data_IF_753635446227
#
_entry.id   IF_753635446227
#
_cell.length_a   1.000
_cell.length_b   1.000
_cell.length_c   1.000
_cell.angle_alpha   90.00
_cell.angle_beta   90.00
_cell.angle_gamma   90.00
#
_symmetry.space_group_name_H-M   'P 1'
#
loop_
_entity.id
_entity.type
_entity.pdbx_description
1 polymer ?
#
# COMPACT_ATOMS: atom_id res chain seq x y z
N UNK A 1 31.72 23.74 67.80
CA UNK A 1 32.11 23.91 66.65
C UNK A 1 32.99 22.10 66.22
N UNK A 2 31.60 21.32 66.13
CA UNK A 2 32.09 20.18 66.06
C UNK A 2 30.94 19.33 65.09
N UNK A 3 31.10 19.22 63.99
CA UNK A 3 29.43 18.87 63.52
C UNK A 3 29.23 18.57 62.12
N UNK A 4 30.70 17.79 61.33
CA UNK A 4 31.05 18.06 60.05
C UNK A 4 32.20 16.84 60.02
N UNK A 5 32.66 15.90 60.77
CA UNK A 5 33.27 14.92 60.78
C UNK A 5 32.29 13.62 61.08
N UNK A 6 31.53 13.53 62.11
CA UNK A 6 30.41 12.56 62.34
C UNK A 6 29.38 12.25 61.15
N UNK A 7 29.29 13.21 60.62
CA UNK A 7 28.35 13.37 58.67
C UNK A 7 28.66 12.53 57.79
N UNK A 8 30.18 12.44 57.74
CA UNK A 8 30.96 12.05 56.70
C UNK A 8 30.94 10.11 57.25
N UNK A 9 30.89 10.19 58.54
CA UNK A 9 31.24 8.26 58.69
C UNK A 9 30.00 7.94 58.79
N UNK A 10 28.73 8.64 59.37
CA UNK A 10 27.66 8.57 58.74
C UNK A 10 27.26 7.86 57.57
N UNK A 11 27.52 9.13 56.50
CA UNK A 11 26.88 9.01 55.41
C UNK A 11 27.99 7.94 54.32
N UNK A 12 28.96 7.33 54.91
CA UNK A 12 29.45 6.47 54.53
C UNK A 12 29.40 5.05 54.84
N UNK A 13 28.69 5.14 56.01
CA UNK A 13 27.92 3.61 56.45
C UNK A 13 26.82 3.25 55.86
N UNK A 14 25.92 4.47 55.54
CA UNK A 14 24.91 4.47 54.97
C UNK A 14 25.06 3.68 53.63
N UNK A 15 26.18 4.16 52.73
CA UNK A 15 26.35 4.04 51.68
C UNK A 15 27.27 2.32 51.03
N UNK A 16 27.89 2.08 52.39
CA UNK A 16 28.01 0.70 52.10
C UNK A 16 26.84 -0.53 52.70
N UNK A 17 26.24 -0.18 52.75
CA UNK A 17 24.70 -1.15 53.63
C UNK A 17 24.75 -1.91 52.44
N UNK A 18 23.96 -3.03 52.26
CA UNK A 18 23.73 -3.49 51.48
C UNK A 18 22.30 -3.23 51.71
N UNK A 19 21.28 -2.61 52.61
CA UNK A 19 20.05 -2.10 52.32
C UNK A 19 19.64 -1.22 51.67
N UNK A 20 21.05 0.00 51.92
CA UNK A 20 20.46 0.89 50.66
C UNK A 20 20.95 0.72 49.20
N UNK A 21 21.89 -0.27 48.79
CA UNK A 21 21.85 -0.99 47.36
C UNK A 21 20.58 -1.37 46.96
N UNK A 22 20.08 -2.47 48.00
CA UNK A 22 18.62 -2.54 46.95
C UNK A 22 17.79 -1.65 47.34
N UNK A 23 17.82 -0.65 48.03
CA UNK A 23 16.53 0.62 48.05
C UNK A 23 17.11 1.17 46.74
N UNK A 24 18.30 1.63 46.46
CA UNK A 24 18.74 2.25 45.31
C UNK A 24 18.54 1.26 43.62
N UNK A 25 18.95 0.24 44.01
CA UNK A 25 18.14 -0.80 43.04
C UNK A 25 16.80 -0.84 42.49
N UNK A 26 15.88 -1.16 43.72
CA UNK A 26 14.85 -0.68 43.92
C UNK A 26 14.11 0.63 43.25
N UNK A 27 14.53 1.65 43.81
CA UNK A 27 14.11 2.80 42.65
C UNK A 27 14.59 3.20 41.40
N UNK A 28 15.94 2.82 41.20
CA UNK A 28 16.41 2.22 39.80
C UNK A 28 15.32 1.93 38.87
N UNK A 29 15.13 0.33 39.28
CA UNK A 29 14.34 -0.44 38.52
C UNK A 29 12.45 0.51 38.30
N UNK A 30 12.52 0.91 39.42
CA UNK A 30 11.10 1.44 39.15
C UNK A 30 11.23 2.83 37.93
N UNK A 31 12.51 3.31 38.25
CA UNK A 31 12.70 4.56 37.27
C UNK A 31 12.84 3.91 35.47
N UNK A 32 13.62 2.72 35.52
CA UNK A 32 13.75 1.75 34.49
C UNK A 32 12.59 1.48 33.90
N UNK A 33 11.26 1.03 35.16
CA UNK A 33 10.51 0.47 34.01
C UNK A 33 9.31 1.46 33.59
N UNK A 34 8.82 2.47 34.32
CA UNK A 34 8.29 4.02 33.89
C UNK A 34 9.46 4.38 32.31
N UNK A 35 10.24 4.67 32.26
CA UNK A 35 11.15 4.58 31.22
C UNK A 35 10.79 3.80 29.86
N UNK A 36 10.83 2.65 30.27
CA UNK A 36 10.65 1.75 29.23
C UNK A 36 9.28 1.45 28.63
N UNK A 37 8.64 1.61 29.28
CA UNK A 37 7.24 2.12 29.09
C UNK A 37 6.28 3.36 27.92
N UNK A 38 7.46 4.35 28.51
CA UNK A 38 7.35 5.83 27.77
C UNK A 38 7.88 5.67 26.38
N UNK A 39 9.16 5.47 26.05
CA UNK A 39 9.41 5.28 25.33
C UNK A 39 9.04 4.26 23.92
N UNK A 40 8.37 3.44 24.86
CA UNK A 40 7.19 2.56 23.44
C UNK A 40 6.17 2.87 23.21
N UNK A 41 5.80 3.72 24.12
CA UNK A 41 4.59 4.86 23.52
C UNK A 41 4.73 6.05 22.84
N UNK A 42 5.88 6.79 22.80
CA UNK A 42 6.29 7.60 21.74
C UNK A 42 6.82 6.74 20.80
N UNK A 43 7.21 6.03 20.95
CA UNK A 43 7.59 5.49 19.42
C UNK A 43 6.41 4.73 18.55
N UNK A 44 5.19 4.23 19.16
CA UNK A 44 4.28 4.05 18.81
C UNK A 44 3.53 5.04 18.00
N UNK A 45 3.32 6.13 18.65
CA UNK A 45 2.91 7.68 18.19
C UNK A 45 3.29 8.19 16.73
N UNK A 46 4.59 8.26 16.80
CA UNK A 46 5.59 8.99 15.91
C UNK A 46 5.26 7.60 14.40
N UNK A 47 5.17 6.40 14.82
CA UNK A 47 4.87 5.45 13.52
C UNK A 47 2.97 5.47 13.18
N UNK A 48 2.39 5.79 14.30
CA UNK A 48 1.17 6.33 13.76
C UNK A 48 0.79 7.70 12.89
N UNK A 49 2.07 8.63 13.48
CA UNK A 49 1.98 10.19 12.76
C UNK A 49 2.74 9.53 11.24
N UNK A 50 3.63 9.11 11.07
CA UNK A 50 4.09 9.00 9.95
C UNK A 50 3.49 8.27 8.70
N UNK A 51 2.78 7.04 9.19
CA UNK A 51 1.58 6.34 8.63
C UNK A 51 0.47 7.56 8.54
N UNK A 52 -0.28 8.14 8.94
CA UNK A 52 -1.59 8.98 8.88
C UNK A 52 -0.38 9.74 7.65
N UNK A 53 0.36 10.42 7.94
CA UNK A 53 0.84 11.31 6.86
C UNK A 53 1.15 10.90 5.29
N UNK A 54 1.76 9.61 5.50
CA UNK A 54 1.81 8.80 4.30
C UNK A 54 0.71 8.69 3.53
N UNK A 55 -0.59 8.42 4.08
CA UNK A 55 -1.93 7.93 4.18
C UNK A 55 -2.47 8.99 3.21
N UNK A 56 -2.30 10.23 3.75
CA UNK A 56 -2.64 11.92 3.23
C UNK A 56 -2.00 12.17 1.77
N UNK A 57 -0.80 11.49 1.87
CA UNK A 57 0.11 12.21 0.39
C UNK A 57 -0.22 11.20 -0.45
N UNK A 58 -0.95 9.72 -0.32
CA UNK A 58 -1.30 9.26 -1.02
C UNK A 58 -2.46 9.09 -1.20
N UNK A 59 -3.75 9.38 -0.37
CA UNK A 59 -5.13 10.24 -1.05
C UNK A 59 -5.14 11.47 -1.90
N UNK A 60 -4.14 12.38 -1.39
CA UNK A 60 -3.60 13.36 -2.39
C UNK A 60 -3.16 13.41 -3.76
N UNK A 61 -2.57 12.37 -4.01
CA UNK A 61 -2.10 11.42 -5.16
C UNK A 61 -2.88 11.28 -6.06
N UNK A 62 -3.97 10.31 -5.75
CA UNK A 62 -5.49 9.91 -5.84
C UNK A 62 -6.15 10.73 -6.21
N UNK A 63 -6.73 11.70 -5.42
CA UNK A 63 -7.62 12.75 -5.78
C UNK A 63 -6.93 13.30 -6.94
N UNK A 64 -5.71 13.59 -7.02
CA UNK A 64 -5.07 14.44 -8.16
C UNK A 64 -5.23 13.53 -9.57
N UNK A 65 -5.06 12.37 -9.53
CA UNK A 65 -5.37 10.99 -10.66
C UNK A 65 -6.77 11.71 -11.11
N UNK A 66 -7.54 11.45 -9.94
CA UNK A 66 -9.11 10.85 -10.13
C UNK A 66 -9.42 12.11 -11.29
N UNK A 67 -9.25 13.17 -10.35
CA UNK A 67 -9.44 14.65 -11.23
C UNK A 67 -9.11 14.57 -12.53
N UNK A 68 -7.83 14.45 -12.89
CA UNK A 68 -7.53 14.23 -14.33
C UNK A 68 -7.73 13.54 -15.45
N UNK A 69 -8.88 12.18 -14.71
CA UNK A 69 -9.65 11.22 -15.48
C UNK A 69 -10.89 11.88 -15.98
N UNK A 70 -11.30 12.22 -15.14
CA UNK A 70 -12.55 13.01 -14.84
C UNK A 70 -12.32 14.20 -16.02
N UNK A 71 -11.54 14.93 -15.61
CA UNK A 71 -11.14 16.13 -17.08
C UNK A 71 -10.88 15.56 -18.53
N UNK A 72 -10.49 14.29 -18.50
CA UNK A 72 -9.84 13.51 -19.86
C UNK A 72 -11.36 13.16 -20.24
N UNK A 73 -11.82 12.09 -19.31
CA UNK A 73 -13.40 12.03 -19.87
C UNK A 73 -14.57 12.93 -20.39
N UNK A 74 -14.10 14.18 -19.64
CA UNK A 74 -14.95 15.00 -20.26
C UNK A 74 -14.58 15.44 -21.18
N UNK A 75 -13.40 15.88 -21.74
CA UNK A 75 -12.78 16.20 -22.94
C UNK A 75 -13.53 16.13 -23.97
N UNK A 76 -13.84 17.14 -24.63
CA UNK A 76 -14.24 16.85 -26.67
C UNK A 76 -13.20 15.52 -27.46
N UNK A 77 -12.07 15.78 -26.80
CA UNK A 77 -11.02 14.44 -27.07
C UNK A 77 -11.36 13.45 -26.83
N UNK A 78 -12.05 13.23 -26.17
CA UNK A 78 -12.97 11.84 -25.01
C UNK A 78 -14.03 11.36 -26.20
N UNK A 79 -15.06 12.53 -26.13
CA UNK A 79 -16.33 12.64 -27.05
C UNK A 79 -15.74 12.21 -28.21
N UNK A 80 -15.00 12.74 -29.05
CA UNK A 80 -14.15 12.55 -30.43
C UNK A 80 -14.32 10.61 -30.82
N UNK A 81 -13.23 10.74 -29.67
CA UNK A 81 -12.84 8.83 -29.48
C UNK A 81 -13.66 8.42 -29.02
N UNK A 82 -14.48 8.07 -28.79
CA UNK A 82 -15.47 7.84 -28.57
C UNK A 82 -16.86 7.44 -29.99
N UNK A 83 -17.23 8.42 -30.32
CA UNK A 83 -17.80 8.76 -31.48
C UNK A 83 -17.08 8.14 -32.84
N UNK A 84 -15.57 7.84 -33.07
CA UNK A 84 -15.15 7.32 -34.31
C UNK A 84 -14.74 6.43 -33.44
N UNK A 85 -14.78 5.36 -32.27
CA UNK A 85 -14.79 3.92 -32.43
C UNK A 85 -15.99 3.23 -32.01
N UNK A 86 -17.12 3.51 -31.57
CA UNK A 86 -18.13 3.14 -31.18
C UNK A 86 -19.81 3.66 -32.51
N UNK A 87 -19.30 4.67 -32.75
CA UNK A 87 -20.43 5.50 -33.59
C UNK A 87 -20.08 5.60 -35.03
N UNK A 88 -18.50 5.04 -35.39
CA UNK A 88 -17.89 5.19 -36.67
C UNK A 88 -18.52 6.67 -37.16
N UNK A 89 -18.37 7.80 -36.41
CA UNK A 89 -18.48 9.00 -36.81
C UNK A 89 -17.67 9.62 -37.23
N UNK A 90 -17.20 10.64 -38.33
CA UNK A 90 -16.15 11.08 -38.35
C UNK A 90 -16.39 12.46 -39.01
N UNK A 91 -15.10 13.45 -38.55
CA UNK A 91 -15.63 14.63 -39.18
C UNK A 91 -15.62 15.00 -40.15
N UNK A 92 -16.26 16.39 -40.20
CA UNK A 92 -16.85 17.19 -41.79
C UNK A 92 -15.58 17.05 -42.42
N UNK A 93 -15.46 16.45 -43.77
CA UNK A 93 -13.98 16.35 -44.18
C UNK A 93 -13.35 15.47 -44.57
N UNK A 94 -13.13 14.59 -43.22
CA UNK A 94 -12.70 12.85 -43.65
C UNK A 94 -13.44 11.72 -44.25
N UNK A 95 -12.68 11.07 -45.07
CA UNK A 95 -13.06 10.12 -46.01
C UNK A 95 -13.11 8.79 -45.27
N UNK A 96 -14.31 8.11 -44.86
CA UNK A 96 -13.99 6.56 -44.06
C UNK A 96 -13.84 5.83 -45.17
N UNK A 97 -12.48 5.47 -45.32
CA UNK A 97 -12.32 4.06 -46.07
C UNK A 97 -12.89 2.52 -45.15
N UNK A 98 -13.81 1.65 -46.08
CA UNK A 98 -14.20 0.99 -45.45
C UNK A 98 -13.46 -0.21 -46.49
N UNK A 99 -12.00 -1.15 -45.84
CA UNK A 99 -11.28 -2.10 -46.14
C UNK A 99 -11.96 -3.43 -46.20
N UNK A 100 -12.98 -3.43 -46.94
CA UNK A 100 -13.26 -5.01 -47.10
C UNK A 100 -12.48 -5.65 -47.76
N UNK A 101 -11.55 -6.70 -46.88
CA UNK A 101 -10.79 -7.98 -47.18
C UNK A 101 -11.42 -8.72 -47.85
N UNK A 102 -11.37 -8.41 -49.30
CA UNK A 102 -11.97 -9.66 -50.61
C UNK A 102 -11.16 -11.03 -49.58
N UNK A 103 -12.04 -11.65 -48.81
CA UNK A 103 -11.48 -12.98 -48.52
C UNK A 103 -11.48 -13.32 -50.20
N UNK A 104 -10.77 -13.82 -50.90
CA UNK A 104 -10.33 -14.70 -51.83
C UNK A 104 -10.94 -16.12 -51.28
N UNK A 105 -11.90 -16.77 -51.78
CA UNK A 105 -12.58 -18.04 -51.50
C UNK A 105 -11.43 -19.32 -51.17
N UNK A 106 -10.60 -18.82 -50.26
CA UNK A 106 -9.90 -20.48 -50.33
C UNK A 106 -9.52 -21.17 -48.86
N UNK A 107 -10.72 -21.02 -49.05
CA UNK A 107 -11.19 -22.05 -47.81
C UNK A 107 -12.09 -23.21 -48.46
N UNK A 108 -11.50 -24.08 -49.15
CA UNK A 108 -11.07 -25.50 -49.48
C UNK A 108 -9.89 -26.50 -48.29
N UNK A 109 -9.78 -25.93 -47.14
CA UNK A 109 -8.94 -27.13 -46.31
C UNK A 109 -10.62 -27.21 -45.67
N UNK A 110 -10.34 -28.37 -44.80
CA UNK A 110 -11.27 -28.88 -44.43
C UNK A 110 -10.36 -29.12 -42.98
N UNK A 111 -10.80 -27.73 -42.10
CA UNK A 111 -11.08 -28.03 -40.29
C UNK A 111 -12.04 -28.92 -39.85
N UNK A 112 -11.91 -30.11 -40.10
CA UNK A 112 -12.91 -30.88 -38.90
C UNK A 112 -12.77 -30.62 -37.74
N UNK A 113 -13.83 -30.02 -37.48
CA UNK A 113 -14.54 -29.12 -36.09
C UNK A 113 -14.45 -30.34 -35.00
N UNK A 114 -13.63 -30.64 -34.25
CA UNK A 114 -13.63 -31.45 -33.13
C UNK A 114 -14.86 -30.77 -32.27
N UNK A 115 -16.41 -31.64 -32.58
CA UNK A 115 -17.21 -31.51 -32.15
C UNK A 115 -17.78 -31.32 -30.49
N UNK A 116 -16.14 -31.32 -29.50
CA UNK A 116 -16.18 -31.44 -28.49
C UNK A 116 -17.08 -30.31 -27.68
N UNK A 117 -18.22 -30.60 -26.94
CA UNK A 117 -18.90 -29.41 -26.31
C UNK A 117 -18.26 -28.80 -25.30
N UNK A 118 -18.46 -27.37 -24.85
CA UNK A 118 -17.52 -26.17 -24.49
C UNK A 118 -17.58 -26.27 -23.10
N UNK A 119 -18.10 -27.28 -22.33
CA UNK A 119 -18.34 -27.69 -20.76
C UNK A 119 -17.10 -28.31 -20.65
N UNK A 120 -16.59 -29.42 -21.90
CA UNK A 120 -15.74 -30.53 -21.47
C UNK A 120 -14.68 -29.56 -21.62
N UNK A 121 -14.02 -28.44 -22.57
CA UNK A 121 -13.07 -28.07 -22.41
C UNK A 121 -12.32 -27.05 -21.62
N UNK A 122 -13.83 -26.60 -20.88
CA UNK A 122 -13.55 -25.53 -19.40
C UNK A 122 -13.11 -26.32 -18.43
N UNK A 123 -13.75 -27.92 -18.19
CA UNK A 123 -13.19 -28.80 -17.37
C UNK A 123 -11.77 -29.20 -17.57
N UNK A 124 -11.37 -29.49 -18.59
CA UNK A 124 -10.02 -29.56 -19.19
C UNK A 124 -9.06 -28.75 -18.33
N UNK A 125 -9.37 -27.45 -19.02
CA UNK A 125 -8.51 -25.94 -18.95
C UNK A 125 -8.38 -26.09 -17.45
N UNK A 126 -9.46 -26.20 -16.20
CA UNK A 126 -9.33 -25.79 -15.13
C UNK A 126 -8.41 -27.39 -14.30
N UNK A 127 -8.90 -28.35 -15.05
CA UNK A 127 -8.21 -29.72 -14.13
C UNK A 127 -6.77 -29.83 -14.36
N UNK A 128 -6.33 -29.55 -15.78
CA UNK A 128 -4.96 -29.59 -16.26
C UNK A 128 -4.01 -28.38 -15.83
N UNK A 129 -4.43 -27.51 -14.72
CA UNK A 129 -3.56 -26.80 -14.42
C UNK A 129 -3.07 -27.27 -13.27
N UNK A 130 -1.63 -28.09 -13.56
CA UNK A 130 -0.62 -28.81 -12.48
C UNK A 130 0.92 -28.50 -13.04
N UNK A 131 1.40 -27.61 -12.37
CA UNK A 131 2.87 -27.19 -12.08
C UNK A 131 3.13 -26.15 -13.26
#
# INVERSE_FOLDING_TARGET
MTNTEDKHKTLSKIFNSTTFLIVLFLVSFFIGFIAVRSFYKDYMVQQKIDRLKSEVESLEREKIQSMKLLDYVASKQFAEKKARTELNMKKKGEQAMIIKEDKEDNDKEQKQANKTPNPKKWWYYFTNTKN
#
